data_IF_412050127503
#
_entry.id   IF_412050127503
#
_cell.length_a   1.000
_cell.length_b   1.000
_cell.length_c   1.000
_cell.angle_alpha   90.00
_cell.angle_beta   90.00
_cell.angle_gamma   90.00
#
_symmetry.space_group_name_H-M   'P 1'
#
loop_
_entity.id
_entity.type
_entity.pdbx_description
1 polymer ?
#
# COMPACT_ATOMS: atom_id res chain seq x y z
N UNK A 1 13.15 -9.11 -11.34
CA UNK A 1 11.73 -9.00 -10.50
C UNK A 1 12.15 -8.56 -9.79
N UNK A 2 10.97 -7.35 -9.38
CA UNK A 2 10.44 -6.63 -8.35
C UNK A 2 10.14 -6.85 -7.33
N UNK A 3 10.32 -7.16 -6.62
CA UNK A 3 9.96 -8.09 -5.14
C UNK A 3 9.15 -7.43 -4.24
N UNK A 4 9.77 -5.81 -4.25
CA UNK A 4 9.23 -4.68 -2.96
C UNK A 4 9.28 -3.63 -3.54
N UNK A 5 8.42 -2.67 -2.76
CA UNK A 5 8.56 -0.95 -3.03
C UNK A 5 7.47 -0.41 -2.25
N UNK A 6 7.11 0.93 -2.39
CA UNK A 6 7.07 1.97 -1.49
C UNK A 6 4.95 1.74 -1.78
N UNK A 7 4.68 1.19 -0.50
CA UNK A 7 3.17 1.01 -0.96
C UNK A 7 2.17 2.29 -0.15
N UNK A 8 1.10 2.34 0.16
CA UNK A 8 0.30 3.44 1.03
C UNK A 8 -1.09 2.18 1.59
N UNK A 9 -1.09 2.37 2.79
CA UNK A 9 -2.17 1.68 3.35
C UNK A 9 -3.56 2.93 4.00
N UNK A 10 -4.46 2.64 3.49
CA UNK A 10 -5.88 3.99 4.06
C UNK A 10 -6.67 3.68 4.96
N UNK A 11 -6.69 4.17 5.91
CA UNK A 11 -8.07 3.84 6.93
C UNK A 11 -9.75 4.62 6.32
N UNK A 12 -10.55 3.92 5.59
CA UNK A 12 -11.45 4.14 5.42
C UNK A 12 -12.35 4.82 6.79
N UNK A 13 -13.62 5.26 6.44
CA UNK A 13 -14.56 5.45 6.96
C UNK A 13 -15.33 4.68 7.98
N UNK A 14 -15.66 3.58 6.82
CA UNK A 14 -16.22 2.44 7.79
C UNK A 14 -15.30 1.25 8.10
N UNK A 15 -14.09 1.95 9.07
CA UNK A 15 -13.21 0.83 9.60
C UNK A 15 -12.58 0.31 9.07
N UNK A 16 -12.71 -0.35 7.83
CA UNK A 16 -11.96 -0.69 7.08
C UNK A 16 -10.49 -0.52 5.79
N UNK A 17 -9.74 -0.72 6.14
CA UNK A 17 -8.30 -0.70 5.42
C UNK A 17 -8.27 -1.07 3.42
N UNK A 18 -7.78 0.02 3.16
CA UNK A 18 -7.18 -0.41 1.36
C UNK A 18 -5.91 -0.04 1.32
N UNK A 19 -5.41 -0.93 0.57
CA UNK A 19 -3.82 -1.27 0.22
C UNK A 19 -3.67 -0.49 -1.14
N UNK A 20 -2.54 0.27 -1.27
CA UNK A 20 -2.06 0.75 -3.02
C UNK A 20 -0.96 0.22 -2.79
N UNK A 21 -0.78 -1.17 -3.80
CA UNK A 21 0.73 -1.81 -4.28
C UNK A 21 0.95 -0.84 -5.39
N UNK A 22 2.47 -0.80 -5.93
CA UNK A 22 2.83 -0.06 -6.71
C UNK A 22 2.79 -1.00 -7.97
N UNK A 23 2.41 -0.60 -8.97
CA UNK A 23 2.26 -1.31 -10.37
C UNK A 23 3.05 -1.96 -11.30
N UNK A 24 4.37 -1.50 -10.82
CA UNK A 24 5.86 -2.72 -10.92
C UNK A 24 5.86 -3.57 -9.96
N UNK A 25 5.45 -3.36 -8.73
CA UNK A 25 5.63 -4.75 -8.20
C UNK A 25 4.13 -5.73 -8.33
N UNK A 26 3.01 -5.63 -8.54
CA UNK A 26 1.72 -5.93 -8.60
C UNK A 26 1.21 -4.96 -9.78
N UNK A 27 1.06 -5.68 -11.28
CA UNK A 27 0.09 -5.48 -12.45
C UNK A 27 -1.43 -5.20 -12.31
N UNK A 28 -1.61 -5.64 -11.74
CA UNK A 28 -3.45 -5.43 -11.05
C UNK A 28 -3.41 -4.11 -9.82
N UNK A 29 -2.70 -3.09 -10.06
CA UNK A 29 -2.84 -2.32 -8.76
C UNK A 29 -3.82 -1.43 -9.43
N UNK A 30 -4.55 -1.29 -8.02
CA UNK A 30 -5.17 0.40 -8.16
C UNK A 30 -4.43 1.26 -8.19
N UNK A 31 -4.71 2.14 -9.16
CA UNK A 31 -4.20 3.74 -9.07
C UNK A 31 -3.95 4.39 -7.56
N UNK A 32 -2.83 4.96 -7.68
CA UNK A 32 -3.04 5.50 -6.20
C UNK A 32 -3.83 6.94 -6.62
N UNK A 33 -4.89 6.54 -5.55
CA UNK A 33 -6.42 7.93 -5.19
C UNK A 33 -5.49 9.20 -4.96
N UNK A 34 -4.72 9.85 -6.12
CA UNK A 34 -4.02 11.58 -5.45
C UNK A 34 -5.30 11.81 -4.39
N UNK A 35 -6.31 12.19 -4.06
CA UNK A 35 -7.06 13.02 -3.57
C UNK A 35 -7.63 11.89 -2.09
N UNK A 36 -7.45 10.48 -2.16
CA UNK A 36 -8.35 9.66 -0.86
C UNK A 36 -8.60 10.33 0.45
N UNK A 37 -8.23 11.71 1.07
CA UNK A 37 -8.40 12.09 2.06
C UNK A 37 -9.42 13.17 1.66
N UNK A 38 -9.82 13.47 0.34
CA UNK A 38 -10.73 15.08 0.29
C UNK A 38 -12.21 14.47 -0.42
N UNK A 39 -12.62 14.35 0.53
CA UNK A 39 -14.55 13.89 0.16
C UNK A 39 -15.41 12.85 1.04
N UNK A 40 -16.43 12.69 1.01
CA UNK A 40 -17.56 12.24 1.94
C UNK A 40 -17.17 10.66 1.81
N UNK A 41 -16.25 9.82 1.11
CA UNK A 41 -15.64 9.00 1.21
C UNK A 41 -14.50 8.64 1.39
N UNK A 42 -13.48 9.87 1.79
CA UNK A 42 -11.79 9.99 1.70
C UNK A 42 -11.87 8.89 3.27
N UNK A 43 -10.73 8.82 3.02
CA UNK A 43 -9.53 7.73 4.23
C UNK A 43 -9.22 9.26 5.12
N UNK A 44 -9.46 8.87 6.27
CA UNK A 44 -8.42 9.87 7.35
C UNK A 44 -7.04 10.01 7.50
N UNK A 45 -6.91 9.45 7.12
CA UNK A 45 -5.13 9.15 6.80
C UNK A 45 -4.44 8.30 6.14
N UNK A 46 -3.44 8.22 5.57
CA UNK A 46 -2.62 6.85 4.99
C UNK A 46 -1.06 7.20 5.72
N UNK A 47 -1.10 5.59 5.70
CA UNK A 47 0.51 5.67 6.21
C UNK A 47 1.29 5.08 5.32
N UNK A 48 2.47 5.65 4.47
CA UNK A 48 3.38 4.76 4.02
C UNK A 48 3.58 4.00 4.66
N UNK A 49 3.76 2.40 3.97
CA UNK A 49 4.26 1.13 3.43
C UNK A 49 5.28 0.77 2.85
N UNK A 50 6.11 -0.34 3.44
CA UNK A 50 7.21 -1.07 2.64
C UNK A 50 6.09 -2.21 2.72
N UNK A 51 6.38 -2.51 1.03
CA UNK A 51 5.35 -4.06 0.73
C UNK A 51 6.74 -4.76 -0.12
N UNK A 52 6.97 -6.20 0.57
CA UNK A 52 7.14 -7.12 0.11
C UNK A 52 7.01 -8.60 0.12
N UNK A 53 7.59 -9.59 -0.81
CA UNK A 53 7.11 -10.74 -0.86
C UNK A 53 8.55 -11.33 -1.44
N UNK A 54 8.90 -12.77 -1.26
CA UNK A 54 9.99 -13.33 -1.54
C UNK A 54 9.73 -14.37 -2.94
N UNK A 55 9.91 -14.46 -4.32
CA UNK A 55 9.65 -15.38 -5.28
C UNK A 55 10.28 -16.86 -5.26
N UNK A 56 9.56 -17.83 -4.70
CA UNK A 56 9.64 -18.84 -4.48
C UNK A 56 9.97 -18.85 -3.35
N UNK A 57 9.82 -18.49 -2.37
CA UNK A 57 9.57 -18.83 -0.73
C UNK A 57 8.56 -18.71 -0.15
N UNK A 58 7.91 -18.55 1.34
CA UNK A 58 6.78 -18.14 1.44
C UNK A 58 5.87 -17.85 0.18
N UNK A 59 4.55 -18.69 0.44
CA UNK A 59 3.55 -18.05 -0.31
C UNK A 59 2.84 -16.16 0.89
N UNK A 60 3.43 -15.48 0.90
CA UNK A 60 2.84 -14.33 2.04
C UNK A 60 3.75 -13.02 1.17
N UNK A 61 2.76 -12.03 1.49
CA UNK A 61 3.12 -10.48 1.44
C UNK A 61 3.25 -9.98 2.64
N UNK A 62 4.38 -9.32 2.47
CA UNK A 62 4.68 -8.56 3.96
C UNK A 62 4.19 -6.82 3.89
N UNK A 63 4.19 -6.38 5.02
CA UNK A 63 3.40 -5.08 5.26
C UNK A 63 4.07 -4.58 6.52
N UNK A 64 4.93 -3.71 6.14
CA UNK A 64 5.99 -2.97 7.08
C UNK A 64 5.47 -1.34 7.39
N UNK A 65 5.67 -0.62 8.05
CA UNK A 65 5.62 0.60 8.07
C UNK A 65 6.96 1.46 7.60
N UNK A 66 6.60 2.47 6.57
CA UNK A 66 7.98 2.82 5.51
C UNK A 66 8.63 3.94 6.78
N UNK A 67 9.76 3.17 7.40
CA UNK A 67 10.94 3.65 8.23
C UNK A 67 11.95 4.21 6.80
N UNK A 68 11.55 5.49 6.78
CA UNK A 68 12.59 6.23 5.67
C UNK A 68 14.30 6.11 6.60
N UNK A 69 15.28 5.99 5.40
CA UNK A 69 16.40 6.06 6.20
C UNK A 69 16.79 8.17 6.84
N UNK A 70 16.73 8.21 8.11
CA UNK A 70 16.99 9.38 8.76
C UNK A 70 18.14 10.30 8.26
#
# INVERSE_FOLDING_TARGET
>A
MVSEGRGRLFRRKDGKYLIYLPVYLAEDSMFPFKKFGKGRRGATGSIDVKVSFEPGGDSKLIIETWNSPK
#
